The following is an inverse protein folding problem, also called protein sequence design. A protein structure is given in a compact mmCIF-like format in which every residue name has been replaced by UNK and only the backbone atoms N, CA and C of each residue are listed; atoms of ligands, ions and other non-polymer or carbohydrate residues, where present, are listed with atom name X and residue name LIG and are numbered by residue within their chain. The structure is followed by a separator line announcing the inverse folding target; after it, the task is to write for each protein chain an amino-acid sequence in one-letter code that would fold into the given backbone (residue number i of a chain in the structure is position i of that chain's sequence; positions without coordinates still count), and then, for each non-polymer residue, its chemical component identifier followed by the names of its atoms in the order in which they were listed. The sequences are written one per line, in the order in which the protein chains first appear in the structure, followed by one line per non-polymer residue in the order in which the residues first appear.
data_IF_986317604908
#
_entry.id   IF_986317604908
#
_cell.length_a   1.000
_cell.length_b   1.000
_cell.length_c   1.000
_cell.angle_alpha   90.00
_cell.angle_beta   90.00
_cell.angle_gamma   90.00
#
_symmetry.space_group_name_H-M   'P 1'
#
loop_
_entity.id
_entity.type
_entity.pdbx_description
1 polymer ?
#
# COMPACT_ATOMS: atom_id res chain seq x y z
N UNK A 1 -64.09 6.08 62.81
CA UNK A 1 -65.20 6.53 62.13
C UNK A 1 -64.81 6.87 60.53
N UNK A 2 -64.91 6.42 59.36
CA UNK A 2 -65.01 7.04 57.97
C UNK A 2 -63.21 6.54 57.05
N UNK A 3 -63.40 5.35 56.12
CA UNK A 3 -63.58 5.13 55.35
C UNK A 3 -62.69 6.16 54.13
N UNK A 4 -62.62 5.23 52.58
CA UNK A 4 -62.44 5.55 51.48
C UNK A 4 -61.01 4.80 51.00
N UNK A 5 -60.94 3.83 50.10
CA UNK A 5 -61.31 3.01 48.64
C UNK A 5 -61.04 4.23 47.62
N UNK A 6 -59.66 3.36 47.03
CA UNK A 6 -59.78 3.47 45.92
C UNK A 6 -58.05 3.13 45.54
N UNK A 7 -57.47 1.80 44.90
CA UNK A 7 -57.54 1.27 43.81
C UNK A 7 -57.48 1.84 42.31
N UNK A 8 -56.28 1.63 42.18
CA UNK A 8 -55.91 1.59 40.51
C UNK A 8 -54.82 2.27 39.59
N UNK A 9 -54.46 1.48 38.87
CA UNK A 9 -54.29 1.89 37.27
C UNK A 9 -52.23 2.06 37.94
N UNK A 10 -51.24 0.58 37.65
CA UNK A 10 -51.08 0.31 36.18
C UNK A 10 -50.84 1.18 34.91
N UNK A 11 -49.89 1.88 34.49
CA UNK A 11 -49.36 1.84 33.45
C UNK A 11 -47.74 1.35 33.67
N UNK A 12 -47.65 0.72 32.73
CA UNK A 12 -45.87 -0.17 32.49
C UNK A 12 -45.98 1.71 31.01
N UNK A 13 -44.32 2.14 31.86
CA UNK A 13 -43.54 2.58 31.23
C UNK A 13 -42.18 2.04 30.20
N UNK A 14 -43.03 0.98 29.11
CA UNK A 14 -41.87 0.48 28.68
C UNK A 14 -41.26 1.30 27.37
N UNK A 15 -40.15 2.22 28.03
CA UNK A 15 -39.02 2.86 26.99
C UNK A 15 -38.24 2.13 26.33
N UNK A 16 -38.74 2.07 24.97
CA UNK A 16 -38.17 1.74 23.63
C UNK A 16 -36.36 1.35 24.05
N UNK A 17 -35.83 0.85 24.03
CA UNK A 17 -34.10 1.17 23.62
C UNK A 17 -33.96 1.12 22.01
N UNK A 18 -34.34 2.30 21.80
CA UNK A 18 -33.66 2.04 20.19
C UNK A 18 -32.44 1.17 20.27
N UNK A 19 -32.10 0.66 19.84
CA UNK A 19 -30.63 -0.33 19.41
C UNK A 19 -30.58 0.62 18.06
N UNK A 20 -30.03 1.30 18.17
CA UNK A 20 -29.12 1.67 16.89
C UNK A 20 -27.98 0.61 16.69
N UNK A 21 -28.21 -0.41 15.66
CA UNK A 21 -27.22 -1.21 15.61
C UNK A 21 -26.26 -0.24 14.47
N UNK A 22 -25.68 -0.03 15.52
CA UNK A 22 -24.47 0.74 14.51
C UNK A 22 -24.05 -0.52 13.56
N UNK A 23 -24.39 0.16 12.60
CA UNK A 23 -23.70 -1.02 11.43
C UNK A 23 -22.17 -1.18 11.40
N UNK A 24 -21.63 -2.54 11.54
CA UNK A 24 -20.41 -2.60 11.84
C UNK A 24 -19.77 -2.06 10.76
N UNK A 25 -18.47 -0.77 10.14
CA UNK A 25 -18.20 -0.18 9.47
C UNK A 25 -17.61 -1.75 8.80
N UNK A 26 -18.36 -1.58 7.22
CA UNK A 26 -17.52 -2.90 6.40
C UNK A 26 -16.08 -2.81 6.56
N UNK A 27 -15.51 -3.89 7.00
CA UNK A 27 -13.80 -3.90 7.38
C UNK A 27 -13.60 -4.25 5.45
N UNK A 28 -13.09 -2.94 4.82
CA UNK A 28 -12.33 -3.09 3.92
C UNK A 28 -11.77 -4.09 3.59
N UNK A 29 -11.94 -5.02 2.90
CA UNK A 29 -10.94 -5.70 2.28
C UNK A 29 -9.81 -5.48 2.13
N UNK A 30 -8.91 -6.26 2.86
CA UNK A 30 -7.29 -5.70 2.85
C UNK A 30 -7.11 -6.23 1.01
N UNK A 31 -5.94 -5.65 0.06
CA UNK A 31 -6.00 -5.99 -0.96
C UNK A 31 -4.81 -7.14 -1.15
N UNK A 32 -4.44 -8.12 -1.72
CA UNK A 32 -3.73 -8.50 -1.82
C UNK A 32 -2.07 -8.07 -2.63
N UNK A 33 -1.19 -8.55 -2.57
CA UNK A 33 0.33 -7.57 -3.22
C UNK A 33 -0.49 -7.66 -4.88
N UNK A 34 -0.60 -8.86 -5.66
CA UNK A 34 -1.21 -8.33 -6.64
C UNK A 34 -1.70 -7.65 -7.08
N UNK A 35 -3.06 -7.20 -6.28
CA UNK A 35 -4.16 -6.45 -5.75
C UNK A 35 -4.04 -4.80 -6.04
N UNK A 36 -2.44 -4.95 -4.85
CA UNK A 36 -2.03 -3.32 -5.01
C UNK A 36 -1.12 -3.35 -6.29
N UNK A 37 -0.60 -3.73 -6.56
CA UNK A 37 0.18 -4.03 -7.95
C UNK A 37 -0.77 -3.46 -9.25
N UNK A 38 -2.00 -3.16 -9.11
CA UNK A 38 -2.89 -2.89 -10.17
C UNK A 38 -3.73 -1.35 -9.73
N UNK A 39 -3.27 -0.60 -11.10
CA UNK A 39 -3.67 0.57 -10.49
C UNK A 39 -4.92 0.85 -10.65
N UNK A 40 -5.82 0.67 -11.33
CA UNK A 40 -7.82 0.56 -11.51
C UNK A 40 -7.82 0.16 -9.73
N UNK A 41 -7.75 -1.08 -9.62
CA UNK A 41 -7.86 -1.43 -8.35
C UNK A 41 -7.50 -0.56 -6.88
N UNK A 42 -6.36 -0.06 -7.04
CA UNK A 42 -5.55 0.95 -5.98
C UNK A 42 -6.47 1.82 -5.82
N UNK A 43 -6.97 2.48 -7.04
CA UNK A 43 -7.90 3.45 -6.89
C UNK A 43 -9.47 3.63 -6.65
N UNK A 44 -10.27 2.23 -7.24
CA UNK A 44 -11.02 1.83 -6.86
C UNK A 44 -11.38 1.61 -5.16
N UNK A 45 -10.13 1.01 -4.55
CA UNK A 45 -9.92 1.01 -3.13
C UNK A 45 -9.97 2.50 -2.32
N UNK A 46 -9.12 3.28 -3.06
CA UNK A 46 -9.15 4.52 -2.08
C UNK A 46 -10.34 5.59 -2.34
N UNK A 47 -11.02 5.31 -3.05
CA UNK A 47 -11.91 5.85 -3.44
C UNK A 47 -13.39 5.37 -2.22
N UNK A 48 -13.44 4.19 -1.70
CA UNK A 48 -13.85 3.65 -0.78
C UNK A 48 -13.95 4.20 0.54
N UNK A 49 -14.73 4.49 1.66
CA UNK A 49 -14.58 4.88 2.70
C UNK A 49 -13.71 3.52 3.65
N UNK A 50 -12.40 3.98 3.84
CA UNK A 50 -11.36 2.95 4.30
C UNK A 50 -11.52 3.09 5.61
N UNK A 51 -11.17 2.03 6.58
CA UNK A 51 -10.85 1.70 7.50
C UNK A 51 -9.85 2.49 8.63
N UNK A 52 -10.18 3.46 9.31
CA UNK A 52 -9.22 3.92 10.20
C UNK A 52 -8.37 3.55 10.91
N UNK A 53 -8.72 2.45 11.37
CA UNK A 53 -7.15 1.41 11.56
C UNK A 53 -6.39 0.95 11.26
N UNK A 54 -6.72 0.40 9.86
CA UNK A 54 -5.92 -0.04 9.28
C UNK A 54 -5.33 1.26 8.38
N UNK A 55 -5.47 2.09 8.03
CA UNK A 55 -4.84 3.77 7.47
C UNK A 55 -3.92 4.13 8.92
N UNK A 56 -4.45 4.09 9.93
CA UNK A 56 -3.06 4.34 11.07
C UNK A 56 -2.04 3.20 11.32
N UNK A 57 -2.45 1.89 11.15
CA UNK A 57 -1.19 0.83 11.38
C UNK A 57 -0.75 0.86 9.81
N UNK A 58 -1.38 1.39 8.81
CA UNK A 58 -0.63 1.31 7.43
C UNK A 58 0.65 2.44 7.34
N UNK A 59 -0.24 3.65 7.98
CA UNK A 59 0.84 4.45 8.45
C UNK A 59 2.04 4.09 9.15
N UNK A 60 1.81 3.29 10.10
CA UNK A 60 3.15 3.19 11.16
C UNK A 60 3.79 2.37 10.22
N UNK A 61 3.44 1.30 9.45
CA UNK A 61 4.42 0.14 8.63
C UNK A 61 5.24 0.78 7.52
N UNK A 62 4.77 1.83 7.10
CA UNK A 62 5.08 3.04 6.20
C UNK A 62 6.34 3.59 6.97
N UNK A 63 6.17 4.29 8.46
CA UNK A 63 7.57 5.24 8.42
C UNK A 63 8.50 4.02 9.05
N UNK A 64 8.18 2.84 9.71
CA UNK A 64 8.91 1.83 9.66
C UNK A 64 9.97 0.83 9.11
N UNK A 65 8.81 1.00 7.43
CA UNK A 65 9.71 0.45 6.56
C UNK A 65 10.66 1.55 5.93
N UNK A 66 10.34 2.45 5.73
CA UNK A 66 11.28 3.68 5.27
C UNK A 66 12.82 3.67 6.16
N UNK A 67 12.25 3.66 7.75
CA UNK A 67 13.32 3.44 8.29
C UNK A 67 14.42 2.68 8.05
N UNK A 68 13.76 1.09 7.73
CA UNK A 68 14.51 0.37 7.42
C UNK A 68 15.43 0.39 5.69
N UNK A 69 14.67 0.88 4.82
CA UNK A 69 15.42 1.30 4.03
C UNK A 69 16.35 1.93 3.82
N UNK A 70 16.24 3.36 5.12
CA UNK A 70 17.09 3.98 5.53
C UNK A 70 18.76 3.40 5.54
N UNK A 71 18.17 2.28 6.26
CA UNK A 71 19.30 1.45 7.23
C UNK A 71 19.83 0.16 6.28
N UNK A 72 19.12 0.23 5.19
CA UNK A 72 19.84 -1.20 3.78
C UNK A 72 19.55 -2.10 3.83
N UNK A 73 18.29 -2.04 5.19
CA UNK A 73 17.35 -3.36 5.53
C UNK A 73 16.34 -4.06 4.34
N UNK A 74 16.67 -4.18 3.05
CA UNK A 74 15.70 -4.35 2.09
C UNK A 74 14.68 -5.51 2.48
N UNK A 75 15.25 -6.33 2.80
CA UNK A 75 14.26 -7.98 3.32
C UNK A 75 13.52 -7.28 4.26
N UNK A 76 13.75 -6.20 5.38
CA UNK A 76 12.68 -5.94 6.25
C UNK A 76 12.14 -4.80 5.36
N UNK A 77 12.61 -3.84 5.03
CA UNK A 77 11.49 -2.75 4.03
C UNK A 77 10.42 -3.31 3.34
N UNK A 78 10.50 -4.11 2.37
CA UNK A 78 10.22 -4.68 1.65
C UNK A 78 8.65 -5.59 2.36
N UNK A 79 8.74 -6.47 3.75
CA UNK A 79 8.21 -6.93 4.51
C UNK A 79 7.11 -5.93 5.32
N UNK A 80 7.55 -4.69 5.21
CA UNK A 80 6.81 -3.60 5.98
C UNK A 80 6.11 -2.70 5.19
N UNK A 81 7.18 -2.15 4.33
CA UNK A 81 5.87 -1.31 3.37
C UNK A 81 4.39 -2.15 2.29
N UNK A 82 5.30 -3.62 2.18
CA UNK A 82 4.00 -4.64 1.78
C UNK A 82 2.63 -4.40 2.49
N UNK A 83 2.99 -4.92 3.81
CA UNK A 83 2.06 -5.18 4.88
C UNK A 83 1.54 -3.53 5.09
N UNK A 84 1.87 -2.52 4.59
CA UNK A 84 1.46 -0.92 4.75
C UNK A 84 0.69 -1.51 3.48
N UNK A 85 1.27 -1.27 1.91
CA UNK A 85 0.19 -0.95 0.74
C UNK A 85 -1.01 -1.85 0.94
N UNK A 86 -1.12 -3.04 1.38
CA UNK A 86 -1.89 -3.55 1.18
C UNK A 86 -3.24 -3.43 2.01
N UNK A 87 -2.97 -2.67 3.31
CA UNK A 87 -3.53 -1.91 4.48
C UNK A 87 -4.65 -0.50 3.83
N UNK A 88 -3.20 0.40 3.14
CA UNK A 88 -3.67 1.55 2.99
C UNK A 88 -2.92 1.65 1.81
N UNK A 89 -2.72 1.69 0.18
CA UNK A 89 -2.16 1.52 -0.66
C UNK A 89 -1.93 3.30 -1.41
N UNK A 90 -0.77 3.76 -0.43
CA UNK A 90 -0.63 5.04 -0.40
C UNK A 90 1.03 5.61 -0.92
N UNK A 91 0.76 6.33 -2.21
CA UNK A 91 1.95 6.72 -3.15
C UNK A 91 3.21 6.37 -2.83
N UNK A 92 3.40 6.75 -1.72
CA UNK A 92 4.85 6.13 -0.95
C UNK A 92 5.17 4.84 -0.69
N UNK A 93 4.31 4.34 -0.01
CA UNK A 93 4.22 2.63 0.31
C UNK A 93 4.45 1.90 -0.72
N UNK A 94 3.63 2.06 -1.94
CA UNK A 94 3.89 1.25 -2.91
C UNK A 94 5.28 1.52 -4.20
N UNK A 95 5.88 2.77 -3.92
CA UNK A 95 7.01 3.15 -4.32
C UNK A 95 7.88 2.80 -3.67
N UNK A 96 8.02 3.24 -2.49
CA UNK A 96 8.56 2.45 -1.60
C UNK A 96 8.92 1.15 -1.54
N UNK A 97 8.08 0.42 -1.88
CA UNK A 97 8.13 -1.34 -2.04
C UNK A 97 8.80 -1.41 -2.75
N UNK A 98 8.23 -1.39 -4.41
CA UNK A 98 9.29 -1.13 -5.37
C UNK A 98 10.42 -0.86 -5.58
N UNK A 99 10.83 0.17 -4.84
CA UNK A 99 12.54 0.75 -4.60
C UNK A 99 13.06 0.01 -3.92
N UNK A 100 12.47 -0.92 -2.80
CA UNK A 100 13.29 -1.59 -1.34
C UNK A 100 13.18 -3.53 -2.28
N UNK A 101 12.63 -3.74 -2.88
CA UNK A 101 12.46 -4.65 -3.87
C UNK A 101 13.12 -5.01 -4.57
N UNK A 102 13.70 -4.16 -5.12
CA UNK A 102 14.54 -4.45 -6.57
C UNK A 102 15.67 -4.18 -5.78
N UNK A 103 16.06 -3.57 -4.63
CA UNK A 103 17.37 -3.34 -3.98
C UNK A 103 17.69 -4.75 -3.22
N UNK A 104 16.51 -5.34 -2.30
CA UNK A 104 16.65 -6.56 -2.06
C UNK A 104 17.34 -7.74 -3.00
N UNK A 105 16.12 -8.28 -3.92
CA UNK A 105 16.79 -8.80 -5.16
C UNK A 105 18.14 -8.31 -6.00
N UNK A 106 18.65 -7.46 -5.64
CA UNK A 106 20.20 -6.95 -6.23
C UNK A 106 21.49 -7.69 -5.49
N UNK A 107 20.79 -7.00 -4.06
CA UNK A 107 21.58 -8.42 -3.12
C UNK A 107 21.50 -9.79 -3.01
N UNK A 108 20.65 -10.23 -2.97
CA UNK A 108 20.11 -11.70 -3.21
C UNK A 108 21.50 -11.96 -4.44
N UNK A 109 20.71 -11.41 -5.55
CA UNK A 109 21.89 -11.39 -6.82
C UNK A 109 23.25 -11.33 -6.60
N UNK A 110 23.78 -10.70 -5.73
CA UNK A 110 25.47 -10.58 -5.38
C UNK A 110 25.73 -12.01 -4.76
N UNK A 111 24.72 -12.95 -4.02
CA UNK A 111 25.31 -14.11 -3.86
C UNK A 111 25.08 -15.24 -4.55
N UNK A 112 23.90 -14.99 -6.08
CA UNK A 112 23.74 -16.17 -6.96
C UNK A 112 23.75 -15.61 -8.12
N UNK A 113 24.73 -16.39 -8.73
CA UNK A 113 24.71 -15.55 -10.63
C UNK A 113 23.75 -16.55 -11.80
N UNK A 114 22.89 -17.41 -11.13
CA UNK A 114 21.89 -17.67 -11.80
C UNK A 114 20.69 -17.13 -12.15
N UNK A 115 20.31 -16.00 -11.34
CA UNK A 115 19.16 -14.78 -11.86
C UNK A 115 19.31 -14.02 -12.47
N UNK A 116 20.02 -14.22 -13.41
CA UNK A 116 19.77 -13.19 -14.90
C UNK A 116 18.96 -13.46 -15.50
N UNK A 117 18.52 -14.55 -15.95
CA UNK A 117 17.36 -15.06 -16.06
C UNK A 117 15.81 -14.49 -15.66
N UNK A 118 15.85 -13.87 -14.68
CA UNK A 118 14.71 -12.96 -14.03
C UNK A 118 14.13 -11.48 -14.37
N UNK A 119 15.80 -10.79 -14.45
CA UNK A 119 15.67 -9.55 -14.48
C UNK A 119 14.28 -8.61 -15.50
N UNK A 120 14.08 -9.68 -16.33
CA UNK A 120 12.76 -9.33 -17.18
C UNK A 120 11.43 -9.46 -16.21
N UNK A 121 11.36 -10.44 -15.54
CA UNK A 121 10.17 -10.41 -14.58
C UNK A 121 10.07 -9.35 -13.51
N UNK A 122 11.09 -9.35 -12.62
CA UNK A 122 11.68 -8.10 -11.40
C UNK A 122 11.29 -6.54 -11.90
N UNK A 123 11.96 -6.48 -13.76
CA UNK A 123 11.49 -4.98 -14.24
C UNK A 123 9.87 -5.30 -14.41
N UNK A 124 9.51 -5.88 -14.31
CA UNK A 124 7.79 -5.86 -14.88
C UNK A 124 6.89 -5.70 -13.39
N UNK A 125 7.45 -6.36 -12.70
CA UNK A 125 6.79 -6.18 -11.51
C UNK A 125 7.06 -5.53 -10.49
N UNK A 126 8.22 -4.70 -10.40
CA UNK A 126 8.63 -2.90 -10.27
C UNK A 126 7.76 -1.62 -10.94
N UNK A 127 7.51 -2.07 -12.40
CA UNK A 127 6.48 -1.03 -12.80
C UNK A 127 5.36 -1.23 -12.57
N UNK A 128 4.62 -2.37 -12.32
CA UNK A 128 3.30 -2.52 -11.94
C UNK A 128 2.74 -1.67 -10.41
N UNK A 129 4.31 -1.54 -9.50
CA UNK A 129 3.68 -0.88 -8.52
C UNK A 129 4.11 0.85 -8.45
N UNK A 130 5.04 1.32 -9.34
CA UNK A 130 5.38 2.55 -9.55
C UNK A 130 3.87 3.27 -10.17
N UNK A 131 3.50 2.10 -11.29
CA UNK A 131 2.49 2.91 -11.93
C UNK A 131 1.15 3.11 -10.82
N UNK A 132 1.03 1.63 -10.40
CA UNK A 132 -0.38 2.39 -8.73
C UNK A 132 0.43 3.32 -7.74
N UNK A 133 1.53 3.28 -7.48
CA UNK A 133 1.62 4.32 -6.84
C UNK A 133 1.37 5.81 -7.41
N UNK A 134 1.36 5.91 -8.59
CA UNK A 134 0.80 7.68 -9.49
C UNK A 134 -0.78 7.51 -9.74
N UNK A 135 -0.94 6.54 -9.95
CA UNK A 135 -2.82 5.86 -9.39
C UNK A 135 -2.94 6.47 -8.45
N UNK A 136 -2.78 5.86 -7.46
CA UNK A 136 -3.08 6.47 -6.14
C UNK A 136 -2.68 8.10 -5.95
N UNK A 137 -2.15 8.66 -6.22
CA UNK A 137 -1.06 10.01 -6.00
C UNK A 137 -2.55 10.80 -6.69
N UNK A 138 -2.84 10.33 -7.97
CA UNK A 138 -4.10 10.70 -8.56
C UNK A 138 -5.07 11.12 -7.47
N UNK A 139 -5.76 10.32 -6.62
CA UNK A 139 -6.42 10.21 -5.87
C UNK A 139 -6.11 10.93 -4.35
N UNK A 140 -5.14 10.90 -3.85
CA UNK A 140 -4.39 11.34 -2.38
C UNK A 140 -3.54 12.46 -2.59
N UNK A 141 -3.13 12.67 -3.56
CA UNK A 141 -2.55 13.76 -4.04
C UNK A 141 -1.16 13.96 -2.73
N UNK A 142 -0.32 13.03 -2.14
CA UNK A 142 0.48 13.18 -0.97
C UNK A 142 1.73 13.14 -1.84
N UNK A 143 2.20 12.75 -3.20
CA UNK A 143 3.79 12.85 -3.59
C UNK A 143 3.91 14.47 -3.79
N UNK A 144 5.34 14.98 -3.22
CA UNK A 144 6.15 15.83 -3.77
C UNK A 144 6.17 15.93 -5.06
N UNK A 145 6.23 17.13 -5.61
CA UNK A 145 6.50 17.15 -6.99
C UNK A 145 7.92 16.06 -7.33
N UNK A 146 9.14 16.77 -6.96
CA UNK A 146 10.61 15.52 -7.15
C UNK A 146 10.37 14.07 -6.53
N UNK A 147 9.38 13.63 -6.12
CA UNK A 147 9.45 11.88 -6.13
C UNK A 147 8.46 12.02 -6.68
N UNK A 148 7.27 11.94 -7.20
CA UNK A 148 6.15 11.98 -8.38
C UNK A 148 7.26 12.21 -9.54
N UNK A 149 8.04 13.17 -10.08
CA UNK A 149 8.83 13.14 -11.19
C UNK A 149 9.85 12.22 -11.44
N UNK A 150 10.65 11.90 -9.96
CA UNK A 150 10.84 10.51 -10.01
C UNK A 150 10.50 8.86 -10.59
N UNK A 151 9.45 8.67 -9.98
CA UNK A 151 8.25 7.89 -9.82
C UNK A 151 8.14 7.90 -11.19
N UNK A 152 7.89 8.62 -12.23
CA UNK A 152 7.55 9.00 -13.38
C UNK A 152 8.42 8.78 -14.49
N UNK A 153 10.17 8.88 -14.14
CA UNK A 153 11.07 8.45 -14.63
C UNK A 153 11.75 7.02 -14.55
N UNK A 154 11.33 6.46 -13.50
CA UNK A 154 11.58 4.85 -12.95
C UNK A 154 10.40 4.29 -13.60
N UNK A 155 9.46 4.37 -14.21
CA UNK A 155 8.45 3.70 -15.02
C UNK A 155 8.89 3.81 -16.27
N UNK A 156 9.32 5.17 -16.83
CA UNK A 156 9.51 4.88 -18.25
C UNK A 156 10.83 4.76 -18.53
N UNK A 157 11.43 4.62 -17.47
CA UNK A 157 13.38 3.93 -18.28
C UNK A 157 13.07 2.36 -18.10
N UNK A 158 12.23 1.40 -17.02
CA UNK A 158 12.05 0.44 -16.72
C UNK A 158 11.01 -0.17 -17.92
N UNK A 159 10.14 1.03 -18.73
CA UNK A 159 9.35 0.24 -20.10
C UNK A 159 10.22 0.46 -21.17
N UNK A 160 11.21 1.50 -21.27
CA UNK A 160 11.95 1.43 -22.17
C UNK A 160 12.98 0.28 -21.93
N UNK A 161 13.63 -0.40 -20.90
CA UNK A 161 14.68 -1.34 -20.62
C UNK A 161 13.67 -2.74 -21.06
N UNK A 162 12.66 -2.93 -20.82
CA UNK A 162 11.70 -3.88 -21.05
C UNK A 162 11.46 -4.25 -22.62
N UNK A 163 11.49 -3.04 -22.85
CA UNK A 163 11.12 -3.25 -24.20
C UNK A 163 12.41 -3.22 -25.43
N UNK A 164 13.76 -3.24 -25.24
CA UNK A 164 14.31 -3.02 -25.90
C UNK A 164 15.90 -4.04 -25.69
N UNK A 165 15.66 -4.35 -24.30
CA UNK A 165 16.58 -5.03 -23.26
C UNK A 165 17.52 -4.20 -23.32
N UNK A 166 18.30 -3.00 -23.66
CA UNK A 166 19.10 -2.14 -23.42
C UNK A 166 19.31 -1.64 -21.89
N UNK A 167 20.33 -2.33 -20.80
CA UNK A 167 20.86 -2.04 -20.21
C UNK A 167 22.08 -0.71 -19.96
N UNK A 168 22.27 -0.17 -20.88
CA UNK A 168 22.84 1.09 -21.14
C UNK A 168 22.36 2.34 -21.05
N UNK A 169 21.22 2.51 -21.00
CA UNK A 169 20.49 3.59 -20.51
C UNK A 169 20.28 3.99 -19.34
N UNK A 170 19.96 5.46 -18.87
CA UNK A 170 20.31 5.92 -17.64
C UNK A 170 18.53 5.29 -16.88
N UNK A 171 19.22 4.12 -16.10
CA UNK A 171 17.69 4.19 -15.20
C UNK A 171 18.13 3.47 -14.21
N UNK A 172 17.97 4.35 -13.00
CA UNK A 172 18.12 4.09 -11.57
C UNK A 172 17.91 2.72 -10.94
N UNK A 173 16.28 2.53 -11.07
CA UNK A 173 16.20 0.89 -10.91
C UNK A 173 17.51 -0.18 -11.48
N UNK A 174 17.63 -0.16 -12.73
CA UNK A 174 18.08 -1.15 -13.18
C UNK A 174 19.57 -0.98 -12.65
N UNK A 175 19.84 0.13 -12.15
CA UNK A 175 21.43 0.63 -12.26
C UNK A 175 21.53 -0.08 -10.52
N UNK A 176 20.36 -0.29 -9.68
CA UNK A 176 20.31 -0.72 -8.92
C UNK A 176 20.26 -2.10 -8.68
N UNK A 177 19.85 -2.57 -9.51
CA UNK A 177 19.63 -4.40 -9.63
C UNK A 177 21.16 -5.05 -10.27
N UNK A 178 21.60 -3.95 -11.49
CA UNK A 178 23.12 -4.48 -12.02
C UNK A 178 24.16 -3.25 -11.62
N UNK A 179 24.58 -3.37 -10.44
CA UNK A 179 25.66 -2.49 -10.16
C UNK A 179 26.54 -2.93 -10.77
N UNK A 180 27.25 -1.56 -11.82
CA UNK A 180 28.55 -2.14 -12.87
C UNK A 180 29.16 -2.44 -11.84
N UNK A 181 30.20 -3.78 -12.40
CA UNK A 181 31.65 -3.98 -11.81
C UNK A 181 32.34 -3.19 -12.20
#
# INVERSE_FOLDING_TARGET
MARRWARSLWFASFCLSACMAAAAPASSKLLTEEEAGDPRLVVQQLQQPGDETDKKLAGQLLRQGQQQSQRRNWSAAVKLLGESMIRHPTPEALAGYADAEIRMLAQARAHERDLDERIQGDMRHAVRFYESSLAADSVLKTLGPQKRFQVERNVACLQAFLRTGDKGKPCEPLHWYLPRR
#
